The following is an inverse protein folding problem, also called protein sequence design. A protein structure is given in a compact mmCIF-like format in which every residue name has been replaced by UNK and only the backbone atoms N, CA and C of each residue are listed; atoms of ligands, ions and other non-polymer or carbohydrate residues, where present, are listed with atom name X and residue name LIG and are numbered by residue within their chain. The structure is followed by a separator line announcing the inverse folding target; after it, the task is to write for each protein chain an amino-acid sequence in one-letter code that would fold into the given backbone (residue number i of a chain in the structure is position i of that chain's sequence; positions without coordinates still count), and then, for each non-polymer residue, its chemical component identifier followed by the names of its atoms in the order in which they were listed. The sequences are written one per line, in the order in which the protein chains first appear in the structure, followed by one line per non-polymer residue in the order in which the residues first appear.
data_IF_738901525282
#
_entry.id   IF_738901525282
#
_cell.length_a   1.000
_cell.length_b   1.000
_cell.length_c   1.000
_cell.angle_alpha   90.00
_cell.angle_beta   90.00
_cell.angle_gamma   90.00
#
_symmetry.space_group_name_H-M   'P 1'
#
loop_
_entity.id
_entity.type
_entity.pdbx_description
1 polymer ?
#
# COMPACT_ATOMS: atom_id res chain seq x y z
N UNK A 1 34.71 -60.64 -17.20
CA UNK A 1 33.65 -61.12 -16.09
C UNK A 1 34.14 -59.81 -14.92
N UNK A 2 33.36 -59.04 -14.82
CA UNK A 2 32.94 -58.26 -13.56
C UNK A 2 34.37 -57.36 -13.18
N UNK A 3 33.49 -55.84 -13.02
CA UNK A 3 32.49 -55.19 -11.94
C UNK A 3 32.52 -54.10 -12.02
N UNK A 4 32.15 -53.00 -13.07
CA UNK A 4 30.74 -52.05 -12.29
C UNK A 4 30.35 -51.75 -10.75
N UNK A 5 29.84 -50.66 -10.43
CA UNK A 5 29.59 -49.62 -11.14
C UNK A 5 29.50 -48.89 -10.46
N UNK A 6 30.10 -47.45 -10.65
CA UNK A 6 29.82 -45.94 -10.36
C UNK A 6 28.90 -45.68 -8.71
N UNK A 7 29.41 -45.42 -7.60
CA UNK A 7 28.81 -44.35 -7.01
C UNK A 7 27.93 -43.61 -6.54
N UNK A 8 26.89 -44.32 -5.49
CA UNK A 8 26.36 -43.02 -4.71
C UNK A 8 25.35 -41.78 -5.69
N UNK A 9 24.24 -42.51 -5.76
CA UNK A 9 23.14 -41.91 -6.18
C UNK A 9 22.69 -41.08 -4.48
N UNK A 10 23.24 -40.00 -4.62
CA UNK A 10 22.57 -38.90 -3.99
C UNK A 10 21.21 -38.56 -3.82
N UNK A 11 20.78 -38.51 -2.67
CA UNK A 11 19.17 -38.42 -2.73
C UNK A 11 19.05 -36.42 -2.11
N UNK A 12 19.24 -36.17 -3.10
CA UNK A 12 18.75 -34.69 -3.19
C UNK A 12 17.00 -34.73 -3.29
N UNK A 13 16.89 -35.02 -2.29
CA UNK A 13 15.08 -34.57 -2.34
C UNK A 13 15.24 -33.20 -1.34
N UNK A 14 15.65 -32.57 -1.88
CA UNK A 14 15.76 -30.80 -1.04
C UNK A 14 14.75 -29.62 -1.14
N UNK A 15 13.99 -29.89 -0.18
CA UNK A 15 12.37 -29.46 -0.24
C UNK A 15 12.69 -28.30 -1.25
N UNK A 16 11.68 -28.59 -2.30
CA UNK A 16 11.14 -27.02 -2.92
C UNK A 16 10.02 -26.47 -1.86
N UNK A 17 10.08 -26.00 -0.84
CA UNK A 17 9.84 -25.13 -0.17
C UNK A 17 9.68 -23.96 -0.98
N UNK A 18 8.34 -23.39 -1.37
CA UNK A 18 7.68 -22.57 -2.10
C UNK A 18 8.56 -21.41 -2.24
N UNK A 19 9.32 -21.50 -3.30
CA UNK A 19 9.56 -20.18 -3.01
C UNK A 19 8.32 -19.47 -4.09
N UNK A 20 7.46 -19.16 -3.37
CA UNK A 20 6.22 -17.78 -3.41
C UNK A 20 6.84 -17.04 -4.42
N UNK A 21 7.49 -17.02 -5.47
CA UNK A 21 7.35 -15.59 -6.25
C UNK A 21 6.20 -14.62 -5.82
N UNK A 22 6.45 -14.05 -5.01
CA UNK A 22 5.25 -12.74 -4.76
C UNK A 22 5.20 -11.99 -6.32
N UNK A 23 3.83 -12.50 -6.44
CA UNK A 23 3.13 -11.88 -7.43
C UNK A 23 2.80 -10.60 -7.15
N UNK A 24 3.43 -9.58 -7.95
CA UNK A 24 2.78 -7.93 -7.60
C UNK A 24 1.26 -8.39 -7.51
N UNK A 25 0.99 -8.17 -6.20
CA UNK A 25 -1.04 -8.12 -6.40
C UNK A 25 -1.46 -6.94 -6.88
N UNK A 26 -2.21 -7.14 -8.09
CA UNK A 26 -2.40 -6.03 -9.13
C UNK A 26 -3.39 -4.97 -8.19
N UNK A 27 -4.04 -5.75 -7.50
CA UNK A 27 -5.24 -4.99 -6.29
C UNK A 27 -4.35 -3.43 -5.70
N UNK A 28 -3.03 -3.28 -5.96
CA UNK A 28 -2.21 -2.53 -5.31
C UNK A 28 -2.75 -2.58 -3.47
N UNK A 29 -1.05 -2.06 -2.85
CA UNK A 29 -0.72 -2.49 -1.48
C UNK A 29 -1.72 -1.65 -0.92
N UNK A 30 -2.78 -2.12 0.02
CA UNK A 30 -3.09 -0.68 1.27
C UNK A 30 -2.61 -0.15 2.27
N UNK A 31 -2.43 0.88 2.35
CA UNK A 31 -1.86 1.10 3.62
C UNK A 31 -2.98 2.25 4.76
N UNK A 32 -2.99 1.48 5.79
CA UNK A 32 -3.55 1.72 6.66
C UNK A 32 -2.87 2.93 8.08
N UNK A 33 -3.96 3.18 8.78
CA UNK A 33 -3.42 3.34 10.35
C UNK A 33 -2.44 2.40 11.00
N UNK A 34 -2.43 1.13 10.52
CA UNK A 34 -1.51 0.35 11.48
C UNK A 34 0.31 0.45 10.96
N UNK A 35 0.27 0.79 9.88
CA UNK A 35 1.60 1.24 9.04
C UNK A 35 1.92 2.63 9.46
N UNK A 36 1.14 3.05 10.15
CA UNK A 36 1.34 4.81 10.73
C UNK A 36 3.07 4.29 11.68
N UNK A 37 3.99 4.76 11.39
CA UNK A 37 4.82 5.23 12.52
C UNK A 37 5.13 6.58 13.32
N UNK A 38 4.77 7.59 12.78
CA UNK A 38 4.81 8.29 13.34
C UNK A 38 3.75 9.92 12.67
N UNK A 39 2.85 10.48 13.29
CA UNK A 39 2.10 11.69 13.14
C UNK A 39 2.47 12.65 13.78
N UNK A 40 2.75 13.93 13.38
CA UNK A 40 3.09 15.36 14.16
C UNK A 40 1.89 16.56 13.31
N UNK A 41 1.48 17.20 13.91
CA UNK A 41 0.73 18.06 13.66
C UNK A 41 1.09 19.70 14.28
N UNK A 42 1.52 20.22 13.23
CA UNK A 42 1.97 21.69 13.64
C UNK A 42 0.99 23.06 13.27
N UNK A 43 0.54 23.64 14.06
CA UNK A 43 -1.00 24.38 14.19
C UNK A 43 -0.43 25.94 13.70
N UNK A 44 -1.02 26.06 12.80
CA UNK A 44 -1.02 27.63 12.20
C UNK A 44 -1.55 28.51 12.38
N UNK A 45 -2.05 30.05 12.71
CA UNK A 45 -3.16 30.91 12.69
C UNK A 45 -3.81 30.84 11.08
N UNK A 46 -5.72 31.36 10.95
CA UNK A 46 -6.39 30.92 10.04
C UNK A 46 -6.43 29.63 10.04
N UNK A 47 -7.07 28.63 10.97
CA UNK A 47 -7.66 27.32 11.02
C UNK A 47 -6.67 26.59 9.98
N UNK A 48 -5.51 26.79 9.31
CA UNK A 48 -4.45 25.93 8.84
C UNK A 48 -3.79 24.78 9.73
N UNK A 49 -3.45 23.82 9.21
CA UNK A 49 -2.48 22.97 10.07
C UNK A 49 -1.82 21.76 8.85
N UNK A 50 -0.27 21.93 9.48
CA UNK A 50 0.97 20.98 8.79
C UNK A 50 0.76 19.91 9.18
N UNK A 51 0.44 18.61 8.73
CA UNK A 51 0.31 17.67 8.92
C UNK A 51 1.75 16.76 8.61
N UNK A 52 2.34 15.61 8.93
CA UNK A 52 3.18 14.90 8.27
C UNK A 52 2.84 13.52 9.68
N UNK A 53 2.49 12.66 8.24
CA UNK A 53 2.17 11.42 7.87
C UNK A 53 3.41 10.74 7.90
N UNK A 54 3.87 9.85 8.29
CA UNK A 54 5.30 8.66 7.89
C UNK A 54 4.57 7.14 8.28
N UNK A 55 4.63 6.68 6.94
CA UNK A 55 4.24 5.02 6.67
C UNK A 55 5.37 4.40 6.69
N UNK A 56 5.12 2.97 7.29
CA UNK A 56 6.32 2.37 6.61
C UNK A 56 5.33 1.17 5.55
N UNK A 57 5.64 1.07 4.29
CA UNK A 57 5.20 0.64 3.14
C UNK A 57 6.25 -0.50 2.66
N UNK A 58 5.83 -1.75 2.30
CA UNK A 58 6.92 -2.52 1.59
C UNK A 58 6.30 -2.50 0.02
N UNK A 59 7.13 -1.60 -0.93
CA UNK A 59 7.15 -1.52 -1.82
C UNK A 59 7.54 -2.98 -3.21
N UNK A 60 6.74 -3.44 -3.87
CA UNK A 60 7.41 -4.61 -4.90
C UNK A 60 7.93 -3.74 -5.83
N UNK A 61 8.55 -4.35 -6.66
CA UNK A 61 9.96 -3.91 -7.55
C UNK A 61 8.78 -3.78 -8.55
N UNK A 62 8.67 -2.57 -9.68
CA UNK A 62 8.37 -2.08 -10.78
C UNK A 62 7.15 -1.21 -10.55
N UNK A 63 6.22 -1.15 -11.42
CA UNK A 63 5.11 -0.06 -11.26
C UNK A 63 3.77 -1.06 -10.83
N UNK A 64 3.79 -0.12 -9.76
CA UNK A 64 2.45 -0.53 -8.80
C UNK A 64 1.51 0.38 -7.75
N UNK A 65 0.56 0.14 -7.46
CA UNK A 65 -0.48 1.29 -7.07
C UNK A 65 -0.67 0.98 -5.15
N UNK A 66 -0.38 2.14 -4.39
CA UNK A 66 -0.48 2.30 -3.06
C UNK A 66 -1.98 2.88 -2.69
N UNK A 67 -2.70 2.42 -2.06
CA UNK A 67 -4.01 3.41 -1.89
C UNK A 67 -3.79 3.62 0.00
N UNK A 68 -3.37 4.63 0.31
CA UNK A 68 -3.11 5.39 1.21
C UNK A 68 -4.51 5.67 2.09
N UNK A 69 -5.19 4.78 3.13
CA UNK A 69 -6.52 4.96 3.55
C UNK A 69 -6.22 5.69 4.80
N UNK A 70 -7.40 6.19 5.57
CA UNK A 70 -7.88 6.92 7.02
C UNK A 70 -7.00 8.10 6.77
N UNK A 71 -6.46 8.79 5.94
CA UNK A 71 -6.10 9.94 5.38
C UNK A 71 -6.56 11.06 5.96
N UNK A 72 -6.29 12.34 6.57
CA UNK A 72 -6.88 13.59 7.40
C UNK A 72 -8.17 14.17 6.89
N UNK A 73 -9.56 14.23 7.32
CA UNK A 73 -10.58 14.29 6.53
C UNK A 73 -10.86 15.70 6.02
N UNK A 74 -10.07 16.92 6.41
CA UNK A 74 -10.07 18.16 5.79
C UNK A 74 -8.51 18.45 5.39
N UNK A 75 -7.78 17.84 4.54
CA UNK A 75 -7.16 17.40 3.70
C UNK A 75 -6.96 18.29 1.98
N UNK A 76 -6.08 19.12 2.20
CA UNK A 76 -6.37 19.93 0.79
C UNK A 76 -5.71 19.35 -0.40
N UNK A 77 -6.36 18.26 -1.18
CA UNK A 77 -5.15 16.99 -1.81
C UNK A 77 -4.22 17.97 -3.01
N UNK A 78 -4.66 19.11 -3.23
CA UNK A 78 -3.40 19.75 -3.56
C UNK A 78 -1.86 20.07 -3.04
N UNK A 79 -2.04 20.40 -1.87
CA UNK A 79 -0.76 20.41 -1.07
C UNK A 79 -0.09 19.15 -0.32
N UNK A 80 -0.51 17.86 -1.15
CA UNK A 80 -0.10 16.69 -0.34
C UNK A 80 1.14 16.32 -1.49
N UNK A 81 2.23 16.04 -0.60
CA UNK A 81 3.72 15.73 -0.92
C UNK A 81 3.94 14.55 -0.61
N UNK A 82 4.39 13.16 -1.57
CA UNK A 82 4.45 12.08 -1.01
C UNK A 82 6.23 11.95 -1.05
N UNK A 83 6.92 11.87 -0.59
CA UNK A 83 8.38 11.16 -0.79
C UNK A 83 8.68 9.97 0.16
N UNK A 84 9.54 8.87 -0.04
CA UNK A 84 10.70 8.31 0.13
C UNK A 84 11.55 8.32 0.78
N UNK A 85 11.31 8.11 2.95
CA UNK A 85 12.70 8.61 3.22
C UNK A 85 13.33 7.35 3.38
N UNK A 86 13.41 6.04 2.96
CA UNK A 86 14.79 5.03 2.95
C UNK A 86 15.22 4.92 1.67
N UNK A 87 14.61 5.55 0.79
CA UNK A 87 14.67 5.49 -1.04
C UNK A 87 14.63 6.74 -1.30
N UNK A 88 15.04 7.59 -1.31
CA UNK A 88 14.87 9.14 -2.36
C UNK A 88 14.97 9.05 -4.04
N UNK A 89 15.88 8.15 -4.40
CA UNK A 89 15.99 8.26 -5.60
C UNK A 89 15.41 7.12 -6.46
N UNK A 90 14.89 5.72 -5.72
CA UNK A 90 14.42 4.86 -6.58
C UNK A 90 12.98 4.84 -6.61
N UNK A 91 12.35 5.41 -5.73
CA UNK A 91 11.08 5.97 -5.22
C UNK A 91 10.78 7.01 -6.85
N UNK A 92 9.89 6.35 -7.96
CA UNK A 92 9.43 7.44 -8.86
C UNK A 92 7.42 7.66 -9.07
N UNK A 93 6.88 8.62 -8.52
CA UNK A 93 5.54 8.99 -8.46
C UNK A 93 4.91 8.95 -9.84
N UNK A 94 4.56 8.19 -10.40
CA UNK A 94 3.87 8.58 -11.97
C UNK A 94 2.50 9.04 -11.61
N UNK A 95 1.86 8.94 -11.15
CA UNK A 95 0.64 9.34 -10.54
C UNK A 95 0.09 9.54 -9.07
N UNK A 96 -1.20 10.35 -8.75
CA UNK A 96 -1.40 10.41 -7.15
C UNK A 96 -2.85 11.20 -7.75
N UNK A 97 -3.95 10.24 -7.08
CA UNK A 97 -5.11 10.29 -7.29
C UNK A 97 -5.74 10.44 -5.44
N UNK A 98 -6.76 11.45 -5.48
CA UNK A 98 -7.23 11.75 -4.62
C UNK A 98 -8.76 11.37 -4.66
N UNK A 99 -9.12 10.06 -3.63
CA UNK A 99 -10.08 9.73 -3.83
C UNK A 99 -11.24 10.09 -2.84
N UNK A 100 -12.01 11.09 -2.70
CA UNK A 100 -12.70 11.62 -1.57
C UNK A 100 -14.42 11.14 -1.59
N UNK A 101 -14.30 9.89 -0.77
CA UNK A 101 -15.35 8.99 -0.81
C UNK A 101 -16.59 9.93 -0.01
N UNK A 102 -17.43 10.69 -0.50
CA UNK A 102 -18.68 11.42 0.18
C UNK A 102 -20.13 10.32 0.50
N UNK A 103 -20.15 8.99 0.06
CA UNK A 103 -20.83 7.98 0.85
C UNK A 103 -21.00 8.19 2.48
N UNK A 104 -21.48 9.53 2.50
CA UNK A 104 -21.76 9.84 4.14
C UNK A 104 -23.45 8.85 4.50
N UNK A 105 -23.60 8.34 4.76
CA UNK A 105 -25.15 7.83 5.27
C UNK A 105 -26.02 8.90 5.19
N UNK A 106 -26.20 10.17 4.86
CA UNK A 106 -26.84 10.74 3.93
C UNK A 106 -27.27 10.14 2.98
N UNK A 107 -26.41 10.38 2.12
CA UNK A 107 -26.40 10.06 0.37
C UNK A 107 -27.16 8.87 0.41
N UNK A 108 -26.71 7.57 1.36
CA UNK A 108 -27.40 6.41 0.77
C UNK A 108 -28.98 6.79 1.73
N UNK A 109 -29.37 7.54 2.81
CA UNK A 109 -30.67 7.84 2.70
C UNK A 109 -31.57 8.36 1.61
N UNK A 110 -30.83 9.32 1.20
CA UNK A 110 -31.44 10.38 -0.12
C UNK A 110 -31.69 9.16 -1.43
N UNK A 111 -30.66 7.78 -1.68
CA UNK A 111 -31.13 7.00 -2.20
C UNK A 111 -32.18 6.21 -2.40
N UNK A 112 -32.39 5.94 -1.08
CA UNK A 112 -33.59 5.11 -0.73
C UNK A 112 -34.91 5.92 -0.05
N UNK A 113 -34.75 7.20 -0.09
CA UNK A 113 -36.06 7.72 0.07
C UNK A 113 -37.09 7.76 -1.61
N UNK A 114 -37.26 6.57 -1.33
CA UNK A 114 -38.54 7.39 -2.15
C UNK A 114 -38.32 5.57 -3.10
N UNK A 115 -37.97 4.42 -2.86
CA UNK A 115 -38.76 3.01 -3.46
C UNK A 115 -39.71 2.73 -2.58
N UNK A 116 -40.64 2.92 -2.95
CA UNK A 116 -41.78 2.27 -2.13
C UNK A 116 -41.72 0.71 -2.02
N UNK A 117 -41.98 -0.16 -1.40
CA UNK A 117 -42.32 -1.57 -1.33
C UNK A 117 -43.80 -1.46 -1.67
#
# INVERSE_FOLDING_TARGET
MRSSLIILTLVISLAAAGAVWSRPDPRGQISTQQDQRDLSVTIYNGNLGLVKDVREVRLGSGNGAVQFMDVAALIDPTTVHLRSLTDPAGLRILEQNYEYDLLSSQKLMEKYVGRKV
#
